data_IF_044329790240
#
_entry.id   IF_044329790240
#
_cell.length_a   1.000
_cell.length_b   1.000
_cell.length_c   1.000
_cell.angle_alpha   90.00
_cell.angle_beta   90.00
_cell.angle_gamma   90.00
#
_symmetry.space_group_name_H-M   'P 1'
#
loop_
_entity.id
_entity.type
_entity.pdbx_description
1 polymer ?
#
# COMPACT_ATOMS: atom_id res chain seq x y z
N UNK A 1 -13.88 -41.51 -7.85
CA UNK A 1 -14.29 -40.28 -7.25
C UNK A 1 -13.31 -39.07 -7.17
N UNK A 2 -13.87 -38.00 -7.74
CA UNK A 2 -13.63 -36.87 -7.93
C UNK A 2 -14.35 -35.83 -7.02
N UNK A 3 -13.30 -35.55 -6.14
CA UNK A 3 -13.53 -34.54 -5.08
C UNK A 3 -13.36 -33.46 -5.55
N UNK A 4 -14.02 -32.34 -6.83
CA UNK A 4 -14.39 -30.99 -6.73
C UNK A 4 -15.08 -30.66 -5.68
N UNK A 5 -13.85 -29.52 -4.77
CA UNK A 5 -14.54 -28.94 -3.53
C UNK A 5 -14.32 -27.34 -4.31
N UNK A 6 -15.64 -27.46 -4.98
CA UNK A 6 -16.10 -25.43 -4.98
C UNK A 6 -15.32 -24.62 -5.03
N UNK A 7 -15.09 -23.92 -5.95
CA UNK A 7 -14.22 -22.81 -5.74
C UNK A 7 -16.01 -21.53 -5.14
N UNK A 8 -15.54 -20.59 -4.53
CA UNK A 8 -15.97 -20.08 -4.31
C UNK A 8 -17.55 -19.10 -5.12
N UNK A 9 -18.21 -18.42 -4.54
CA UNK A 9 -19.65 -17.67 -5.01
C UNK A 9 -18.51 -16.48 -4.34
N UNK A 10 -19.30 -15.26 -6.00
CA UNK A 10 -18.39 -14.26 -5.88
C UNK A 10 -19.65 -12.98 -5.27
N UNK A 11 -18.71 -12.14 -4.55
CA UNK A 11 -19.38 -10.69 -4.91
C UNK A 11 -18.75 -9.96 -5.80
N UNK A 12 -19.71 -9.22 -6.37
CA UNK A 12 -19.73 -8.43 -7.92
C UNK A 12 -18.64 -7.94 -7.91
N UNK A 13 -17.57 -7.46 -7.82
CA UNK A 13 -16.35 -6.67 -7.59
C UNK A 13 -15.07 -7.32 -7.93
N UNK A 14 -14.06 -6.12 -8.88
CA UNK A 14 -12.74 -6.65 -8.66
C UNK A 14 -12.05 -7.47 -7.67
N UNK A 15 -11.80 -8.31 -7.53
CA UNK A 15 -11.02 -8.92 -6.02
C UNK A 15 -9.41 -8.05 -6.55
N UNK A 16 -9.07 -8.03 -4.88
CA UNK A 16 -7.44 -7.79 -4.32
C UNK A 16 -6.56 -8.55 -5.06
N UNK A 17 -5.41 -8.13 -5.98
CA UNK A 17 -4.85 -9.32 -6.43
C UNK A 17 -3.75 -9.75 -5.52
N UNK A 18 -3.37 -10.91 -5.31
CA UNK A 18 -1.96 -11.21 -4.71
C UNK A 18 -1.00 -11.06 -5.09
N UNK A 19 -0.16 -10.81 -4.66
CA UNK A 19 1.36 -9.97 -4.74
C UNK A 19 2.64 -11.47 -4.65
N UNK A 20 3.41 -11.01 -5.49
CA UNK A 20 4.43 -12.32 -5.61
C UNK A 20 5.32 -11.40 -4.85
N UNK A 21 5.80 -12.41 -3.92
CA UNK A 21 7.09 -11.63 -2.64
C UNK A 21 8.29 -11.15 -3.23
N UNK A 22 8.33 -11.95 -4.12
CA UNK A 22 10.11 -10.99 -4.92
C UNK A 22 10.06 -9.57 -5.42
N UNK A 23 8.88 -9.74 -5.36
CA UNK A 23 8.42 -8.09 -6.49
C UNK A 23 8.64 -6.82 -5.31
N UNK A 24 8.41 -7.31 -4.13
CA UNK A 24 8.56 -6.50 -2.75
C UNK A 24 9.99 -6.76 -1.78
N UNK A 25 11.05 -7.45 -2.49
CA UNK A 25 12.52 -7.99 -1.78
C UNK A 25 12.49 -8.84 -1.19
N UNK A 26 11.78 -9.76 -1.25
CA UNK A 26 11.67 -11.27 -0.16
C UNK A 26 12.11 -12.13 -1.45
N UNK A 27 13.34 -13.37 -0.86
CA UNK A 27 14.09 -14.37 -2.18
C UNK A 27 12.99 -15.41 -2.01
N UNK A 28 11.54 -15.93 -1.69
CA UNK A 28 10.97 -16.77 -1.62
C UNK A 28 10.05 -16.73 -2.74
N UNK A 29 9.96 -17.59 -3.66
CA UNK A 29 8.92 -17.78 -4.68
C UNK A 29 7.58 -18.19 -4.22
N UNK A 30 6.99 -17.09 -3.25
CA UNK A 30 5.68 -17.31 -2.83
C UNK A 30 4.84 -15.61 -3.10
N UNK A 31 3.88 -16.27 -2.72
CA UNK A 31 2.74 -15.47 -3.05
C UNK A 31 2.08 -14.50 -1.54
N UNK A 32 1.83 -13.17 -1.79
CA UNK A 32 1.46 -12.80 -0.63
C UNK A 32 -0.32 -12.36 -0.54
N UNK A 33 -0.73 -12.88 0.90
CA UNK A 33 -2.54 -12.88 1.05
C UNK A 33 -2.49 -11.57 0.94
N UNK A 34 -3.80 -11.13 0.35
CA UNK A 34 -4.02 -9.41 -0.07
C UNK A 34 -5.01 -9.48 1.10
N UNK A 35 -5.63 -10.30 1.97
CA UNK A 35 -6.97 -10.52 3.08
C UNK A 35 -6.39 -9.88 3.57
N UNK A 36 -5.17 -8.83 4.69
CA UNK A 36 -5.18 -8.44 5.56
C UNK A 36 -5.53 -6.75 4.93
N UNK A 37 -4.60 -6.12 4.35
CA UNK A 37 -5.13 -4.73 3.17
C UNK A 37 -6.40 -4.98 2.32
N UNK A 38 -7.32 -6.26 2.07
CA UNK A 38 -8.54 -6.11 1.86
C UNK A 38 -9.62 -5.54 2.95
N UNK A 39 -9.36 -6.48 4.21
CA UNK A 39 -10.08 -6.07 5.29
C UNK A 39 -10.28 -4.29 5.65
N UNK A 40 -8.83 -4.49 5.74
CA UNK A 40 -8.31 -2.41 5.77
C UNK A 40 -9.11 -1.47 4.96
N UNK A 41 -8.86 -1.83 3.63
CA UNK A 41 -9.58 -0.84 2.64
C UNK A 41 -11.29 -0.78 2.91
N UNK A 42 -11.51 -1.99 2.91
CA UNK A 42 -13.43 -2.32 3.45
C UNK A 42 -13.51 -1.81 4.77
N UNK A 43 -13.03 -1.99 5.56
CA UNK A 43 -12.84 -1.34 7.09
C UNK A 43 -13.32 0.36 6.68
N UNK A 44 -12.28 1.11 6.24
CA UNK A 44 -12.20 2.25 5.37
C UNK A 44 -13.45 2.90 5.03
N UNK A 45 -13.89 2.24 4.28
CA UNK A 45 -15.23 2.19 2.95
C UNK A 45 -16.43 2.40 4.56
N UNK A 46 -16.35 1.74 5.68
CA UNK A 46 -18.04 1.62 6.76
C UNK A 46 -17.54 2.26 7.79
N UNK A 47 -18.37 3.52 7.80
CA UNK A 47 -18.86 4.62 9.32
C UNK A 47 -18.77 3.65 10.61
N UNK A 48 -17.73 3.14 11.30
CA UNK A 48 -17.36 2.61 12.46
C UNK A 48 -16.07 3.03 12.87
N UNK A 49 -16.08 3.14 14.12
CA UNK A 49 -14.52 3.97 14.70
C UNK A 49 -13.77 3.06 15.38
N UNK A 50 -13.85 1.88 15.81
CA UNK A 50 -13.61 1.21 16.77
C UNK A 50 -12.65 -0.37 15.98
N UNK A 51 -13.48 -0.61 15.21
CA UNK A 51 -13.01 -1.91 14.33
C UNK A 51 -11.44 -1.49 13.20
N UNK A 52 -11.66 -0.70 13.06
CA UNK A 52 -10.41 -0.17 11.99
C UNK A 52 -9.45 -0.09 12.47
N UNK A 53 -9.30 0.67 14.13
CA UNK A 53 -7.68 0.07 14.35
C UNK A 53 -7.24 -0.88 14.73
N UNK A 54 -8.05 -2.05 15.33
CA UNK A 54 -7.64 -3.60 15.68
C UNK A 54 -7.43 -3.91 14.13
N UNK A 55 -8.09 -3.19 12.75
CA UNK A 55 -7.65 -4.40 11.87
C UNK A 55 -6.51 -3.30 11.29
N UNK A 56 -6.01 -2.64 11.17
CA UNK A 56 -5.23 -1.56 10.65
C UNK A 56 -3.86 -2.30 11.70
N UNK A 57 -3.70 -2.23 13.01
CA UNK A 57 -3.02 -2.95 13.83
C UNK A 57 -2.48 -4.44 13.25
N UNK A 58 -3.45 -4.98 13.63
CA UNK A 58 -3.12 -6.84 13.25
C UNK A 58 -2.43 -6.25 11.74
N UNK A 59 -2.38 -5.45 10.45
CA UNK A 59 -1.96 -5.71 9.24
C UNK A 59 -0.60 -5.15 9.38
N UNK A 60 -0.37 -4.19 10.10
CA UNK A 60 0.96 -3.75 10.29
C UNK A 60 2.43 -4.11 11.50
N UNK A 61 0.97 -5.34 12.24
CA UNK A 61 2.38 -6.04 13.08
C UNK A 61 2.67 -6.99 12.61
N UNK A 62 2.10 -7.76 11.40
CA UNK A 62 3.19 -8.90 11.21
C UNK A 62 4.37 -8.33 10.25
N UNK A 63 5.23 -8.83 11.06
CA UNK A 63 6.75 -8.99 10.54
C UNK A 63 7.14 -9.12 9.11
N UNK A 64 6.26 -10.50 8.95
CA UNK A 64 6.42 -10.27 7.42
C UNK A 64 5.77 -9.85 5.98
N UNK A 65 4.83 -9.46 6.60
CA UNK A 65 3.51 -9.19 5.78
C UNK A 65 3.23 -7.83 5.48
N UNK A 66 3.40 -7.24 6.65
CA UNK A 66 2.77 -5.95 7.10
C UNK A 66 3.58 -4.42 6.20
N UNK A 67 5.29 -4.71 6.52
CA UNK A 67 5.63 -3.78 5.41
C UNK A 67 5.51 -3.61 3.67
N UNK A 68 4.89 -5.05 3.54
CA UNK A 68 5.06 -5.41 2.20
C UNK A 68 2.88 -4.80 1.81
N UNK A 69 2.00 -4.84 2.76
CA UNK A 69 0.65 -4.45 2.50
C UNK A 69 1.04 -2.75 2.74
N UNK A 70 1.58 -2.32 3.69
CA UNK A 70 2.25 -0.45 3.79
C UNK A 70 2.59 0.06 2.61
N UNK A 71 3.21 -1.02 1.97
CA UNK A 71 4.15 -0.39 0.58
C UNK A 71 3.03 -0.30 -0.44
N UNK A 72 2.26 -1.45 -0.67
CA UNK A 72 1.13 -2.05 -1.63
C UNK A 72 0.41 -0.75 -1.95
N UNK A 73 -0.30 -0.71 -0.23
CA UNK A 73 -1.06 0.84 -0.25
C UNK A 73 -0.44 2.25 -0.54
N UNK A 74 0.74 2.47 -0.68
CA UNK A 74 0.95 3.41 -0.57
C UNK A 74 1.11 3.41 -1.80
N UNK A 75 2.07 2.70 -2.55
CA UNK A 75 1.95 2.57 -4.16
C UNK A 75 0.55 2.60 -5.11
N UNK A 76 -0.42 1.82 -4.15
CA UNK A 76 -1.92 1.93 -5.02
C UNK A 76 -2.04 3.46 -4.79
N UNK A 77 -2.10 4.20 -4.26
CA UNK A 77 -2.68 5.83 -3.86
C UNK A 77 -1.80 6.63 -4.57
N UNK A 78 -0.35 6.44 -4.83
CA UNK A 78 0.46 7.08 -5.74
C UNK A 78 0.41 6.87 -7.39
N UNK A 79 -0.32 5.46 -7.39
CA UNK A 79 -0.37 5.16 -8.87
C UNK A 79 -1.61 6.08 -9.26
N UNK A 80 -3.18 6.29 -8.33
CA UNK A 80 -4.48 6.19 -8.60
C UNK A 80 -3.39 8.19 -8.52
N UNK A 81 -2.60 8.64 -7.94
CA UNK A 81 -2.64 9.95 -7.96
C UNK A 81 -2.24 10.13 -9.44
N UNK A 82 -1.15 9.33 -9.76
CA UNK A 82 -0.84 9.64 -11.02
C UNK A 82 -1.40 9.60 -12.03
N UNK A 83 -2.24 9.06 -12.20
CA UNK A 83 -3.27 8.44 -12.95
C UNK A 83 -4.38 9.88 -13.23
N UNK A 84 -4.62 10.76 -12.24
CA UNK A 84 -5.13 11.94 -12.11
C UNK A 84 -4.00 13.38 -12.67
N UNK A 85 -2.85 12.91 -12.71
CA UNK A 85 -1.56 14.07 -12.80
C UNK A 85 -1.24 14.69 -11.76
N UNK A 86 -1.40 13.73 -10.97
CA UNK A 86 -1.05 14.27 -9.29
C UNK A 86 0.17 13.50 -9.11
N UNK A 87 0.52 13.54 -7.55
CA UNK A 87 1.33 12.62 -7.08
C UNK A 87 0.65 12.64 -5.40
N UNK A 88 0.87 11.58 -4.96
CA UNK A 88 0.60 11.33 -3.13
C UNK A 88 1.23 12.19 -2.23
N UNK A 89 1.95 12.63 -2.61
CA UNK A 89 3.28 13.50 -1.87
C UNK A 89 2.52 14.69 -1.67
N UNK A 90 1.89 15.56 -3.07
CA UNK A 90 1.67 16.68 -3.00
C UNK A 90 0.23 16.85 -2.19
N UNK A 91 -0.42 15.69 -1.77
CA UNK A 91 -1.70 15.78 -0.73
C UNK A 91 -1.54 15.46 0.25
N UNK A 92 -0.13 15.03 0.22
CA UNK A 92 -0.01 14.47 1.96
C UNK A 92 1.28 14.89 2.79
N UNK A 93 1.89 15.96 2.17
CA UNK A 93 2.69 16.82 2.30
C UNK A 93 2.20 18.29 2.67
N UNK A 94 1.38 17.67 4.36
CA UNK A 94 0.52 19.24 4.85
C UNK A 94 1.12 18.93 6.02
N UNK A 95 0.69 20.03 7.05
CA UNK A 95 1.32 19.72 8.64
C UNK A 95 0.08 19.11 9.29
N UNK A 96 -1.40 18.45 9.06
CA UNK A 96 -1.99 17.70 9.68
C UNK A 96 -1.40 16.30 9.59
N UNK A 97 -1.10 15.63 8.21
CA UNK A 97 -0.44 14.42 7.99
C UNK A 97 0.94 14.39 8.66
N UNK A 98 1.97 15.32 8.48
CA UNK A 98 3.16 15.21 9.62
C UNK A 98 3.11 15.47 10.84
N UNK A 99 1.92 16.24 11.41
CA UNK A 99 1.13 15.86 13.28
C UNK A 99 0.63 14.38 13.84
N UNK A 100 0.13 13.37 12.17
CA UNK A 100 -0.03 11.99 12.62
C UNK A 100 1.27 11.14 12.37
N UNK A 101 2.07 11.61 11.81
CA UNK A 101 3.17 10.79 11.54
C UNK A 101 4.35 10.54 11.47
N UNK A 102 4.67 11.82 11.92
CA UNK A 102 6.53 12.28 11.96
C UNK A 102 7.56 12.70 10.71
N UNK A 103 6.31 12.61 9.46
CA UNK A 103 7.17 12.73 8.07
C UNK A 103 7.20 11.26 7.65
N UNK A 104 7.00 9.99 8.53
CA UNK A 104 7.34 8.57 8.02
C UNK A 104 6.79 8.80 6.81
N UNK A 105 5.67 9.21 6.12
CA UNK A 105 4.95 8.08 4.98
C UNK A 105 5.45 9.15 3.79
N UNK A 106 6.44 10.75 4.08
CA UNK A 106 6.41 10.87 3.30
C UNK A 106 8.13 10.59 2.77
N UNK A 107 9.22 10.25 3.66
CA UNK A 107 10.16 9.24 3.80
C UNK A 107 9.69 8.28 2.83
N UNK A 108 8.61 7.24 3.36
CA UNK A 108 7.75 5.98 2.52
C UNK A 108 7.92 6.07 1.02
N UNK A 109 6.93 7.39 0.70
CA UNK A 109 6.67 8.20 -0.82
C UNK A 109 8.26 8.67 -1.59
N UNK A 110 8.54 9.27 -0.48
CA UNK A 110 9.92 9.38 -1.49
C UNK A 110 10.64 8.00 -1.75
N UNK A 111 11.65 7.36 -1.27
CA UNK A 111 12.14 6.14 -1.14
C UNK A 111 11.14 5.28 -2.16
N UNK A 112 10.05 5.38 -2.22
CA UNK A 112 9.17 4.27 -3.23
C UNK A 112 9.96 5.12 -4.59
N UNK A 113 8.70 6.01 -4.68
CA UNK A 113 9.31 7.08 -6.15
C UNK A 113 11.31 7.02 -6.75
N UNK A 114 11.61 6.89 -5.89
CA UNK A 114 13.24 7.04 -6.21
C UNK A 114 13.92 5.96 -6.30
N UNK A 115 13.15 4.76 -5.65
CA UNK A 115 13.92 3.09 -5.68
C UNK A 115 12.98 1.69 -5.86
N UNK A 116 11.77 2.44 -5.97
CA UNK A 116 10.95 1.27 -6.35
C UNK A 116 10.24 0.65 -5.00
N UNK A 117 9.07 -0.29 -5.16
CA UNK A 117 8.50 -1.35 -4.43
C UNK A 117 9.69 -1.72 -3.35
N UNK A 118 10.35 -2.77 -3.92
CA UNK A 118 11.39 -3.22 -3.01
C UNK A 118 12.45 -2.51 -2.20
N UNK A 119 12.83 -1.50 -2.21
CA UNK A 119 13.70 -0.28 -1.34
C UNK A 119 12.68 0.26 -0.34
N UNK A 120 10.88 0.40 -0.86
CA UNK A 120 10.31 1.39 0.22
C UNK A 120 9.84 0.31 1.28
N UNK A 121 9.55 -1.49 1.09
CA UNK A 121 9.30 -2.44 1.50
C UNK A 121 10.26 -2.42 2.94
N UNK A 122 11.95 -2.53 2.33
CA UNK A 122 13.05 -2.46 3.57
C UNK A 122 12.51 -1.16 4.50
N UNK A 123 12.74 0.01 3.42
CA UNK A 123 12.82 0.80 4.75
C UNK A 123 11.14 1.12 6.12
N UNK A 124 10.14 -0.06 5.24
CA UNK A 124 8.86 -0.36 5.80
C UNK A 124 8.99 -1.11 6.88
N UNK A 125 10.18 -2.08 6.67
CA UNK A 125 10.37 -3.42 7.31
C UNK A 125 11.09 -2.64 8.81
N UNK A 126 12.10 -1.67 8.70
CA UNK A 126 12.83 -0.73 9.60
C UNK A 126 12.44 -0.17 10.33
N UNK A 127 11.33 0.80 9.99
CA UNK A 127 9.97 0.85 11.05
C UNK A 127 9.44 0.26 12.09
N UNK A 128 9.18 0.98 13.41
CA UNK A 128 8.84 0.13 14.46
C UNK A 128 6.96 0.30 14.00
N UNK A 129 6.35 -0.84 14.58
CA UNK A 129 4.73 -1.00 14.62
C UNK A 129 3.96 0.32 14.77
N UNK A 130 4.57 1.12 15.95
CA UNK A 130 3.87 2.12 15.65
C UNK A 130 3.84 3.33 14.77
N UNK A 131 4.80 3.30 13.95
CA UNK A 131 5.19 4.03 13.16
C UNK A 131 4.56 3.46 11.63
N UNK A 132 4.52 2.86 11.52
CA UNK A 132 3.69 1.93 10.59
C UNK A 132 2.08 1.62 10.93
N UNK A 133 2.11 2.03 11.82
CA UNK A 133 -0.08 2.43 12.09
C UNK A 133 -0.26 3.85 11.70
N UNK A 134 0.98 4.60 12.02
CA UNK A 134 0.80 5.96 12.06
C UNK A 134 0.45 6.72 10.30
N UNK A 135 1.50 5.78 9.94
CA UNK A 135 1.90 5.85 8.16
C UNK A 135 0.05 5.24 7.78
N UNK A 136 -0.45 4.14 7.85
CA UNK A 136 -1.97 3.99 7.73
C UNK A 136 -2.83 4.79 7.65
N UNK A 137 -2.61 5.42 9.31
CA UNK A 137 -3.89 6.13 9.41
C UNK A 137 -3.42 7.69 8.95
N UNK A 138 -2.59 8.01 8.59
CA UNK A 138 -2.52 9.03 7.49
C UNK A 138 -3.10 9.11 6.24
N UNK A 139 -3.42 7.83 5.97
CA UNK A 139 -3.71 7.31 4.66
C UNK A 139 -5.07 7.38 4.67
N UNK A 140 -5.68 7.02 5.39
CA UNK A 140 -7.07 6.90 6.03
C UNK A 140 -7.78 7.91 5.23
N UNK A 141 -7.87 9.04 5.47
CA UNK A 141 -8.53 10.59 4.34
C UNK A 141 -8.81 9.95 2.56
N UNK A 142 -7.63 9.14 2.28
CA UNK A 142 -7.65 8.95 0.71
C UNK A 142 -8.16 7.78 0.59
N UNK A 143 -9.21 7.02 1.45
CA UNK A 143 -9.37 5.92 1.10
C UNK A 143 -10.17 5.06 -0.03
N UNK A 144 -10.78 5.97 -1.03
CA UNK A 144 -10.93 5.81 -2.19
C UNK A 144 -9.82 5.57 -3.45
N UNK A 145 -8.64 6.13 -2.92
CA UNK A 145 -8.31 6.29 -4.23
C UNK A 145 -7.20 4.50 -4.10
N UNK A 146 -6.87 3.70 -3.13
CA UNK A 146 -6.06 2.85 -3.70
C UNK A 146 -7.04 1.45 -4.21
N UNK A 147 -8.34 1.29 -4.62
CA UNK A 147 -9.30 0.37 -4.34
C UNK A 147 -8.92 -0.45 -6.05
N UNK A 148 -9.43 0.62 -6.96
CA UNK A 148 -9.33 0.23 -7.91
C UNK A 148 -7.49 -0.29 -8.82
N UNK A 149 -6.18 0.30 -8.20
CA UNK A 149 -5.13 -0.07 -8.28
C UNK A 149 -4.73 -1.18 -7.50
N UNK A 150 -5.55 -1.40 -6.74
CA UNK A 150 -5.12 -2.95 -5.68
C UNK A 150 -5.65 -4.04 -6.36
N UNK A 151 -6.46 -3.73 -6.87
CA UNK A 151 -7.12 -4.96 -8.29
C UNK A 151 -6.32 -4.97 -9.49
N UNK A 152 -5.25 -4.22 -10.01
CA UNK A 152 -4.05 -4.45 -11.12
C UNK A 152 -2.88 -4.54 -10.43
N UNK A 153 -1.87 -5.24 -11.44
CA UNK A 153 -0.67 -5.53 -10.78
C UNK A 153 -0.07 -4.59 -10.65
N UNK A 154 0.59 -3.81 -9.34
CA UNK A 154 1.29 -2.97 -9.05
C UNK A 154 2.95 -3.18 -9.24
N UNK A 155 3.55 -2.29 -10.66
CA UNK A 155 4.58 -2.52 -10.71
C UNK A 155 5.64 -0.96 -10.45
N UNK A 156 6.97 -1.19 -10.58
CA UNK A 156 7.55 -0.07 -10.44
C UNK A 156 7.73 0.62 -11.75
N UNK A 157 7.43 0.56 -12.62
CA UNK A 157 6.88 1.81 -13.48
C UNK A 157 5.81 2.38 -13.49
N UNK A 158 5.10 2.26 -12.17
CA UNK A 158 3.52 3.05 -12.09
C UNK A 158 3.78 4.13 -10.83
N UNK A 159 4.99 3.74 -10.36
CA UNK A 159 5.75 4.40 -8.83
C UNK A 159 6.34 4.88 -8.85
N UNK A 160 7.92 5.16 -9.54
CA UNK A 160 9.14 5.34 -9.94
C UNK A 160 8.82 7.24 -10.78
N UNK A 161 9.51 8.01 -10.05
CA UNK A 161 9.78 8.89 -10.69
C UNK A 161 10.12 9.07 -12.18
N UNK A 162 10.12 9.20 -13.08
CA UNK A 162 10.47 9.22 -14.68
C UNK A 162 12.09 10.10 -14.13
N UNK A 163 13.34 10.34 -14.01
CA UNK A 163 13.90 11.43 -14.05
C UNK A 163 13.72 11.64 -15.27
N UNK A 164 13.82 13.23 -15.21
CA UNK A 164 13.98 13.78 -16.11
C UNK A 164 14.93 14.38 -16.40
N UNK A 165 15.88 13.81 -17.64
CA UNK A 165 17.06 13.88 -17.81
C UNK A 165 17.29 15.22 -18.38
N UNK A 166 17.37 16.25 -17.58
CA UNK A 166 17.77 17.34 -18.07
C UNK A 166 18.16 17.45 -19.45
N UNK A 167 17.71 18.00 -20.26
CA UNK A 167 17.57 17.96 -21.62
C UNK A 167 18.68 19.26 -21.83
N UNK A 168 19.95 19.02 -21.78
CA UNK A 168 21.06 20.08 -22.00
C UNK A 168 21.32 20.07 -23.32
N UNK A 169 21.07 21.25 -23.74
CA UNK A 169 21.42 22.01 -25.36
C UNK A 169 21.56 21.01 -26.50
#
# INVERSE_FOLDING_TARGET
>A
MSGSRSHERPGVGPSMLWAQAADYGRSEDRLIDPAPLARLVEAWSRSGGEPLEVIAREMVQDANEGPVHLVRLIAAMESSARATGGTLSRVTDTPAVTDICGGVLQHLIEVLRASGLRAATTAAGHLDNESRLLAVKALQTFWQAPYRALCEPLHDVHVLQTSRTLWRS
#
